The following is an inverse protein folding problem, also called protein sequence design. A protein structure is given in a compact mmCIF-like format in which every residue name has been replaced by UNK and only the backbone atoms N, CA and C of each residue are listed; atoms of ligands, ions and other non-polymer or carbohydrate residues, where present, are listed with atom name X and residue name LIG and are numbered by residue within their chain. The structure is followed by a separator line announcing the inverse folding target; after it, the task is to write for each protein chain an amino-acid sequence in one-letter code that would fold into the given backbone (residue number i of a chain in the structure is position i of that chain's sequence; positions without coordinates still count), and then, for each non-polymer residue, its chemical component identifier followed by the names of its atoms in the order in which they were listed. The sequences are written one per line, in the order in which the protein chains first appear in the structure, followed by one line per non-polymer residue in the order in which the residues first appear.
data_IF_621189826505
#
_entry.id   IF_621189826505
#
_cell.length_a   1.000
_cell.length_b   1.000
_cell.length_c   1.000
_cell.angle_alpha   90.00
_cell.angle_beta   90.00
_cell.angle_gamma   90.00
#
_symmetry.space_group_name_H-M   'P 1'
#
loop_
_entity.id
_entity.type
_entity.pdbx_description
1 polymer ?
#
# COMPACT_ATOMS: atom_id res chain seq x y z
N UNK A 1 5.20 27.15 -7.06
CA UNK A 1 4.69 27.10 -8.16
C UNK A 1 2.91 26.73 -8.32
N UNK A 2 2.14 27.31 -9.26
CA UNK A 2 0.78 28.20 -9.47
C UNK A 2 -0.20 26.71 -8.84
N UNK A 3 0.35 25.33 -9.28
CA UNK A 3 -0.24 24.08 -9.11
C UNK A 3 -0.60 23.62 -7.36
N UNK A 4 0.58 24.42 -6.50
CA UNK A 4 0.71 23.70 -5.05
C UNK A 4 -0.85 24.56 -4.45
N UNK A 5 -1.09 25.84 -5.23
CA UNK A 5 -2.17 26.67 -4.64
C UNK A 5 -3.25 26.43 -5.10
N UNK A 6 -3.63 25.74 -5.78
CA UNK A 6 -5.35 25.57 -6.23
C UNK A 6 -5.34 24.23 -5.84
N UNK A 7 -4.80 23.19 -5.61
CA UNK A 7 -4.80 21.79 -5.19
C UNK A 7 -5.32 21.02 -4.07
N UNK A 8 -4.33 22.26 -3.06
CA UNK A 8 -3.73 21.63 -1.79
C UNK A 8 -3.21 20.51 -1.69
N UNK A 9 -2.97 19.61 -2.70
CA UNK A 9 -2.84 17.98 -2.65
C UNK A 9 -1.17 17.92 -3.62
N UNK A 10 -0.29 18.44 -2.89
CA UNK A 10 0.95 17.78 -3.09
C UNK A 10 1.49 16.34 -3.33
N UNK A 11 1.40 16.02 -4.59
CA UNK A 11 2.09 14.71 -5.06
C UNK A 11 3.45 14.54 -3.87
N UNK A 12 3.43 13.62 -3.10
CA UNK A 12 4.25 13.60 -1.73
C UNK A 12 5.84 13.54 -2.02
N UNK A 13 6.51 14.36 -2.55
CA UNK A 13 7.77 14.43 -2.70
C UNK A 13 8.54 14.52 -1.46
N UNK A 14 8.20 14.73 -0.24
CA UNK A 14 8.95 14.82 0.90
C UNK A 14 8.81 13.48 1.62
N UNK A 15 10.29 13.17 2.21
CA UNK A 15 10.13 11.74 2.32
C UNK A 15 9.24 11.26 3.82
N UNK A 16 9.40 11.97 4.74
CA UNK A 16 8.40 12.19 5.97
C UNK A 16 6.96 11.75 5.76
N UNK A 17 6.49 11.95 4.38
CA UNK A 17 4.73 11.82 4.63
C UNK A 17 4.54 10.47 3.18
N UNK A 18 5.95 10.05 2.62
CA UNK A 18 5.24 8.78 1.62
C UNK A 18 4.51 7.77 1.83
N UNK A 19 4.83 6.96 2.83
CA UNK A 19 3.99 6.08 3.25
C UNK A 19 2.52 6.45 3.43
N UNK A 20 2.70 7.20 4.78
CA UNK A 20 1.34 7.46 4.92
C UNK A 20 0.06 8.42 4.54
N UNK A 21 0.93 8.70 3.15
CA UNK A 21 0.41 9.57 1.75
C UNK A 21 -0.14 8.13 0.80
N UNK A 22 0.37 7.00 0.77
CA UNK A 22 0.31 6.42 -0.42
C UNK A 22 -0.82 5.64 0.66
N UNK A 23 -0.56 5.11 1.99
CA UNK A 23 -1.78 4.45 2.77
C UNK A 23 -3.14 5.32 2.50
N UNK A 24 -3.13 6.43 3.06
CA UNK A 24 -4.58 7.09 2.51
C UNK A 24 -4.58 7.19 1.29
N UNK A 25 -3.92 7.11 -0.02
CA UNK A 25 -4.07 7.40 -1.05
C UNK A 25 -5.08 5.61 -1.50
N UNK A 26 -4.67 4.51 -1.38
CA UNK A 26 -4.43 3.29 -1.46
C UNK A 26 -5.94 2.96 -0.54
N UNK A 27 -6.07 3.73 0.67
CA UNK A 27 -7.27 3.37 1.63
C UNK A 27 -8.75 4.22 1.06
N UNK A 28 -7.99 4.99 0.05
CA UNK A 28 -9.51 5.60 -0.37
C UNK A 28 -9.68 4.61 -1.30
N UNK A 29 -8.54 4.60 -2.45
CA UNK A 29 -9.22 3.71 -3.58
C UNK A 29 -9.57 2.32 -3.49
N UNK A 30 -9.62 1.44 -2.36
CA UNK A 30 -10.24 -0.01 -1.78
C UNK A 30 -11.76 0.77 -1.31
N UNK A 31 -12.08 1.64 -0.37
CA UNK A 31 -12.86 2.52 0.54
C UNK A 31 -13.90 2.68 -0.92
N UNK A 32 -13.71 3.10 -2.35
CA UNK A 32 -14.13 3.61 -3.24
C UNK A 32 -14.44 2.54 -4.22
N UNK A 33 -13.57 1.47 -4.16
CA UNK A 33 -13.58 0.18 -5.15
C UNK A 33 -14.71 -0.15 -6.13
N UNK A 34 -15.93 0.09 -5.39
CA UNK A 34 -17.04 -0.39 -6.46
C UNK A 34 -17.40 0.60 -7.04
N UNK A 35 -17.37 2.09 -6.48
CA UNK A 35 -17.60 3.30 -7.72
C UNK A 35 -16.64 2.98 -8.55
N UNK A 36 -15.14 2.83 -7.97
CA UNK A 36 -14.30 3.30 -9.46
C UNK A 36 -14.25 2.02 -9.96
N UNK A 37 -14.59 0.96 -10.00
CA UNK A 37 -15.22 -0.05 -11.05
C UNK A 37 -16.01 -0.46 -11.77
N UNK A 38 -17.49 0.49 -11.16
CA UNK A 38 -18.45 1.38 -12.11
C UNK A 38 -18.08 2.05 -13.69
N UNK A 39 -16.93 3.26 -12.41
CA UNK A 39 -16.56 4.41 -13.61
C UNK A 39 -15.67 3.56 -14.49
N UNK A 40 -14.75 2.47 -14.17
CA UNK A 40 -14.23 1.62 -15.47
C UNK A 40 -14.51 1.14 -16.31
N UNK A 41 -15.76 0.82 -15.97
CA UNK A 41 -16.95 0.05 -17.04
C UNK A 41 -17.06 0.62 -18.20
N UNK A 42 -18.21 1.87 -16.50
CA UNK A 42 -18.56 2.85 -17.99
C UNK A 42 -17.83 3.55 -19.01
N UNK A 43 -16.41 3.97 -18.72
CA UNK A 43 -15.39 4.35 -19.71
C UNK A 43 -14.88 3.63 -20.07
N UNK A 44 -15.04 2.40 -20.41
CA UNK A 44 -13.43 1.18 -21.08
C UNK A 44 -13.11 1.58 -22.19
N UNK A 45 -13.94 1.89 -23.27
CA UNK A 45 -13.63 2.73 -24.40
C UNK A 45 -12.99 3.50 -24.66
N UNK A 46 -12.22 4.82 -23.09
CA UNK A 46 -11.21 5.58 -22.79
C UNK A 46 -10.54 5.62 -22.33
N UNK A 47 -10.05 4.12 -21.63
CA UNK A 47 -9.29 4.24 -20.26
C UNK A 47 -8.16 3.60 -21.33
N UNK A 48 -8.46 2.13 -21.66
CA UNK A 48 -7.74 1.46 -22.80
C UNK A 48 -6.99 0.45 -21.22
N UNK A 49 -6.07 0.86 -21.40
CA UNK A 49 -4.78 -0.28 -20.29
C UNK A 49 -4.63 0.20 -19.55
N UNK A 50 -5.10 1.39 -18.83
CA UNK A 50 -4.90 2.20 -17.43
C UNK A 50 -5.99 1.82 -16.51
N UNK A 51 -6.55 0.61 -17.05
CA UNK A 51 -7.44 -0.15 -16.08
C UNK A 51 -6.67 -0.85 -14.88
N UNK A 52 -7.38 -0.80 -13.30
CA UNK A 52 -7.15 -1.62 -12.63
C UNK A 52 -7.74 -2.87 -12.92
N UNK A 53 -6.79 -4.02 -12.75
CA UNK A 53 -7.19 -5.12 -13.02
C UNK A 53 -7.49 -5.30 -11.38
N UNK A 54 -8.21 -6.66 -11.53
CA UNK A 54 -8.30 -7.79 -10.30
C UNK A 54 -7.31 -8.25 -9.72
N UNK A 55 -5.83 -8.23 -9.92
CA UNK A 55 -4.68 -8.19 -9.83
C UNK A 55 -4.24 -7.30 -9.40
N UNK A 56 -4.41 -6.07 -9.54
CA UNK A 56 -4.10 -4.80 -8.90
C UNK A 56 -4.85 -4.64 -8.18
N UNK A 57 -5.78 -5.05 -7.67
CA UNK A 57 -6.81 -4.74 -6.66
C UNK A 57 -6.15 -5.45 -5.03
N UNK A 58 -6.20 -6.91 -6.05
CA UNK A 58 -5.28 -7.95 -4.66
C UNK A 58 -3.79 -7.17 -4.44
N UNK A 59 -3.21 -6.45 -5.19
CA UNK A 59 -1.53 -5.97 -4.47
C UNK A 59 -1.95 -4.97 -3.95
N UNK A 60 -2.86 -3.76 -3.90
CA UNK A 60 -3.51 -2.52 -3.43
C UNK A 60 -3.83 -2.90 -2.02
N UNK A 61 -4.59 -4.28 -1.90
CA UNK A 61 -5.04 -4.70 -0.85
C UNK A 61 -3.83 -4.92 0.10
N UNK A 62 -2.49 -6.09 -0.18
CA UNK A 62 -1.59 -5.84 0.40
C UNK A 62 -0.71 -4.89 0.44
N UNK A 63 -0.54 -4.16 -0.24
CA UNK A 63 0.31 -2.81 0.41
C UNK A 63 -0.35 -2.03 1.09
N UNK A 64 -2.06 -1.67 0.83
CA UNK A 64 -2.66 -1.27 2.40
C UNK A 64 -2.55 -1.68 3.79
N UNK A 65 -2.55 -3.37 3.87
CA UNK A 65 -2.06 -4.24 4.75
C UNK A 65 -0.75 -4.28 5.44
N UNK A 66 0.15 -3.87 4.57
CA UNK A 66 1.84 -4.04 4.52
C UNK A 66 1.61 -2.29 5.54
N UNK A 67 0.87 -0.81 4.86
CA UNK A 67 1.71 0.15 5.33
C UNK A 67 0.68 0.71 6.17
N UNK A 68 0.00 -0.10 6.96
CA UNK A 68 -1.34 0.05 7.71
C UNK A 68 -0.30 0.19 9.15
N UNK A 69 0.29 -0.53 9.98
CA UNK A 69 1.31 -0.25 11.11
C UNK A 69 2.26 0.44 11.42
N UNK A 70 2.70 1.17 9.76
CA UNK A 70 3.29 2.26 9.88
C UNK A 70 2.82 3.79 9.61
N UNK A 71 1.76 3.58 9.32
CA UNK A 71 0.84 5.15 8.97
C UNK A 71 0.18 5.06 10.85
N UNK A 72 -0.28 4.03 11.60
CA UNK A 72 -0.82 3.82 12.88
C UNK A 72 0.44 4.82 13.90
N UNK A 73 1.69 3.77 13.52
CA UNK A 73 2.99 4.49 14.54
C UNK A 73 3.67 5.85 13.83
N UNK A 74 3.25 6.32 12.76
CA UNK A 74 4.03 7.56 12.55
C UNK A 74 2.28 8.51 13.43
N UNK A 75 1.05 8.12 12.99
CA UNK A 75 0.31 9.15 13.44
C UNK A 75 0.75 9.29 15.05
N UNK A 76 0.67 8.16 15.84
CA UNK A 76 1.02 7.57 17.12
C UNK A 76 2.32 8.83 17.60
N UNK A 77 3.43 8.43 16.67
CA UNK A 77 4.85 9.27 17.26
C UNK A 77 4.69 10.69 16.97
N UNK A 78 3.62 11.37 15.93
CA UNK A 78 3.48 13.24 16.15
C UNK A 78 2.71 13.45 17.06
N UNK A 79 1.78 12.93 18.10
CA UNK A 79 1.14 13.11 19.05
C UNK A 79 1.95 14.46 20.13
N UNK A 80 1.39 14.97 20.92
CA UNK A 80 1.85 16.26 21.57
C UNK A 80 3.11 15.53 22.74
N UNK A 81 2.92 14.59 23.08
CA UNK A 81 3.31 14.08 24.24
C UNK A 81 4.39 12.94 23.41
N UNK A 82 5.08 12.40 22.14
CA UNK A 82 5.92 11.61 22.27
C UNK A 82 7.39 11.70 22.56
N UNK A 83 7.68 10.85 23.63
CA UNK A 83 9.14 10.87 23.76
C UNK A 83 10.09 9.81 23.09
N UNK A 84 11.18 10.53 23.19
CA UNK A 84 12.56 9.48 22.47
C UNK A 84 12.24 7.98 23.04
N UNK A 85 11.53 7.61 24.38
CA UNK A 85 11.68 6.16 25.37
C UNK A 85 10.40 5.83 24.60
N UNK A 86 9.51 5.70 23.88
CA UNK A 86 7.95 5.54 22.90
C UNK A 86 9.06 5.38 21.58
N UNK A 87 9.66 6.01 21.17
CA UNK A 87 10.21 5.66 19.21
C UNK A 87 11.04 4.62 19.56
N UNK A 88 11.62 3.55 20.58
CA UNK A 88 12.01 2.04 20.64
C UNK A 88 11.01 1.44 20.81
N UNK A 89 10.27 1.06 21.44
CA UNK A 89 8.74 0.13 21.29
C UNK A 89 8.39 0.38 19.69
N UNK A 90 8.15 1.47 19.01
CA UNK A 90 7.42 1.92 17.58
C UNK A 90 8.45 1.13 16.99
N UNK A 91 9.53 1.15 17.01
CA UNK A 91 10.38 0.90 15.91
C UNK A 91 10.59 -1.11 15.98
N UNK A 92 11.18 -1.25 17.55
CA UNK A 92 10.74 -2.94 17.56
C UNK A 92 9.75 -4.06 17.06
N UNK A 93 8.46 -2.53 17.11
CA UNK A 93 7.22 -3.50 16.65
C UNK A 93 7.09 -3.63 14.80
N UNK A 94 7.46 -2.33 14.65
CA UNK A 94 7.38 -2.36 12.89
C UNK A 94 8.58 -2.92 12.25
N UNK A 95 9.89 -3.21 13.26
CA UNK A 95 10.65 -4.61 12.55
C UNK A 95 10.24 -5.86 12.37
N UNK A 96 9.41 -6.21 13.62
CA UNK A 96 8.64 -7.71 13.68
C UNK A 96 8.19 -7.60 12.70
N UNK A 97 6.73 -5.89 12.27
CA UNK A 97 5.99 -6.50 11.08
C UNK A 97 6.96 -6.71 9.70
N UNK A 98 7.65 -6.24 9.45
CA UNK A 98 8.74 -5.78 8.59
C UNK A 98 9.18 -7.77 7.93
N UNK A 99 10.18 -7.91 9.08
CA UNK A 99 10.76 -9.54 9.32
C UNK A 99 9.17 -10.44 8.63
N UNK A 100 8.10 -10.12 9.41
CA UNK A 100 7.37 -11.22 9.30
C UNK A 100 6.46 -11.49 7.95
N UNK A 101 6.10 -9.97 7.59
CA UNK A 101 5.95 -9.68 5.66
C UNK A 101 7.07 -10.30 4.82
N UNK A 102 8.19 -10.26 5.36
CA UNK A 102 9.29 -10.19 4.71
C UNK A 102 9.33 -12.37 4.23
N UNK A 103 9.00 -13.35 5.27
CA UNK A 103 9.26 -14.10 5.37
C UNK A 103 7.92 -14.48 4.54
N UNK A 104 6.74 -14.21 4.75
CA UNK A 104 5.50 -14.70 4.03
C UNK A 104 5.45 -14.14 2.77
N UNK A 105 6.47 -12.93 2.26
CA UNK A 105 6.67 -12.81 0.85
C UNK A 105 7.33 -13.80 0.12
N UNK A 106 8.45 -14.36 0.71
CA UNK A 106 9.49 -15.25 0.08
C UNK A 106 8.50 -16.41 0.23
N UNK A 107 8.04 -16.78 1.33
CA UNK A 107 7.25 -17.90 0.61
C UNK A 107 6.17 -18.21 0.03
N UNK A 108 5.42 -17.34 -0.55
CA UNK A 108 4.15 -16.94 -1.69
C UNK A 108 4.98 -17.01 -2.85
N UNK A 109 6.30 -16.36 -2.98
CA UNK A 109 7.26 -16.80 -4.04
C UNK A 109 7.44 -18.12 -4.63
N UNK A 110 7.53 -18.53 -3.52
CA UNK A 110 8.62 -19.98 -3.82
C UNK A 110 7.40 -21.11 -3.96
N UNK A 111 6.36 -20.70 -3.25
CA UNK A 111 4.96 -21.73 -3.74
C UNK A 111 4.06 -21.08 -5.22
N UNK A 112 4.23 -20.11 -5.60
CA UNK A 112 4.11 -19.55 -6.70
C UNK A 112 4.89 -20.01 -7.67
N UNK A 113 6.20 -20.58 -7.69
CA UNK A 113 7.17 -20.87 -8.26
C UNK A 113 6.71 -23.11 -8.46
N UNK A 114 6.59 -22.83 -7.40
CA UNK A 114 6.45 -24.40 -7.53
C UNK A 114 5.28 -25.00 -8.20
N UNK A 115 4.11 -24.49 -8.31
CA UNK A 115 2.95 -24.49 -8.83
C UNK A 115 2.96 -24.51 -10.43
N UNK A 116 3.87 -23.96 -11.36
CA UNK A 116 4.21 -23.79 -12.54
C UNK A 116 4.64 -24.94 -12.91
N UNK A 117 4.57 -25.91 -12.27
CA UNK A 117 5.32 -27.56 -12.76
C UNK A 117 4.64 -29.06 -12.32
N UNK A 118 3.75 -29.32 -12.17
CA UNK A 118 3.37 -30.29 -12.20
C UNK A 118 3.20 -31.05 -13.76
N UNK A 119 3.61 -31.19 -14.66
CA UNK A 119 3.48 -31.71 -16.30
C UNK A 119 4.63 -31.95 -16.62
N UNK A 120 5.90 -31.67 -16.25
CA UNK A 120 7.13 -32.75 -16.90
C UNK A 120 7.95 -32.89 -16.15
N UNK A 121 8.03 -34.16 -16.28
CA UNK A 121 9.29 -35.29 -16.44
C UNK A 121 8.50 -36.82 -15.33
N UNK A 122 8.43 -37.43 -16.10
CA UNK A 122 8.22 -38.98 -16.56
C UNK A 122 6.92 -39.57 -16.38
#
# INVERSE_FOLDING_TARGET
NIWDRDVDLLLGIDNRTRWSSWYLVIDRAISKQTEIKSFMTDYESFLGDIRLTAADWDILGKAHAFLQPFASATLYAEGDKSSISQSLPLMDALLVHYERKKVSHARYSLETNTNILPGALL
#
